data_IF_284008263698
#
_entry.id   IF_284008263698
#
_cell.length_a   1.000
_cell.length_b   1.000
_cell.length_c   1.000
_cell.angle_alpha   90.00
_cell.angle_beta   90.00
_cell.angle_gamma   90.00
#
_symmetry.space_group_name_H-M   'P 1'
#
loop_
_entity.id
_entity.type
_entity.pdbx_description
1 polymer ?
#
# COMPACT_ATOMS: atom_id res chain seq x y z
N UNK A 1 6.85 -53.44 -8.00
CA UNK A 1 7.82 -52.64 -7.60
C UNK A 1 8.32 -51.31 -8.13
N UNK A 2 8.13 -51.15 -9.05
CA UNK A 2 8.50 -49.58 -9.57
C UNK A 2 7.95 -48.77 -9.03
N UNK A 3 6.74 -48.94 -8.83
CA UNK A 3 5.47 -48.32 -8.44
C UNK A 3 5.55 -47.84 -6.95
N UNK A 4 6.36 -48.43 -6.27
CA UNK A 4 6.41 -48.24 -4.99
C UNK A 4 7.51 -47.43 -4.59
N UNK A 5 8.60 -47.51 -5.44
CA UNK A 5 9.94 -47.01 -5.29
C UNK A 5 9.71 -45.18 -6.07
N UNK A 6 8.70 -45.64 -6.64
CA UNK A 6 8.29 -43.65 -7.31
C UNK A 6 7.46 -43.32 -6.23
N UNK A 7 6.90 -43.53 -5.55
CA UNK A 7 5.90 -42.96 -4.28
C UNK A 7 6.66 -42.93 -3.29
N UNK A 8 7.81 -43.57 -2.79
CA UNK A 8 9.36 -43.56 -1.95
C UNK A 8 9.89 -42.49 -2.45
N UNK A 9 10.15 -42.55 -3.60
CA UNK A 9 10.71 -41.13 -3.84
C UNK A 9 9.79 -39.47 -4.11
N UNK A 10 8.64 -39.82 -4.42
CA UNK A 10 7.67 -38.63 -4.17
C UNK A 10 7.66 -38.22 -2.89
N UNK A 11 7.89 -39.31 -1.39
CA UNK A 11 7.70 -39.01 -0.62
C UNK A 11 8.89 -38.17 0.24
N UNK A 12 10.35 -38.67 -0.61
CA UNK A 12 11.19 -38.28 -0.17
C UNK A 12 11.78 -36.80 -0.07
N UNK A 13 11.22 -36.50 -1.39
CA UNK A 13 11.35 -35.11 -2.24
C UNK A 13 10.45 -33.87 -1.79
N UNK A 14 9.37 -34.16 -0.92
CA UNK A 14 8.67 -32.89 -0.44
C UNK A 14 8.77 -32.40 0.76
N UNK A 15 9.52 -31.29 0.67
CA UNK A 15 9.66 -30.86 2.30
C UNK A 15 8.31 -30.17 2.70
N UNK A 16 8.19 -29.62 3.43
CA UNK A 16 6.67 -29.16 3.71
C UNK A 16 7.00 -27.77 4.39
N UNK A 17 6.77 -26.39 4.27
CA UNK A 17 6.66 -25.01 4.55
C UNK A 17 5.97 -25.19 5.80
N UNK A 18 6.66 -24.64 6.98
CA UNK A 18 5.80 -24.55 8.06
C UNK A 18 5.81 -22.87 8.71
N UNK A 19 5.06 -22.25 8.89
CA UNK A 19 4.82 -20.81 9.18
C UNK A 19 4.15 -20.60 11.10
N UNK A 20 5.18 -19.91 11.53
CA UNK A 20 4.13 -19.20 12.70
C UNK A 20 4.45 -18.02 12.76
N UNK A 21 3.69 -17.27 13.21
CA UNK A 21 3.14 -16.07 13.32
C UNK A 21 2.60 -15.65 14.46
N UNK A 22 3.31 -14.92 15.36
CA UNK A 22 2.93 -14.96 16.77
C UNK A 22 3.09 -13.02 17.13
N UNK A 23 1.69 -12.52 17.27
CA UNK A 23 1.59 -10.79 17.05
C UNK A 23 1.34 -10.47 18.85
N UNK A 24 1.05 -8.96 19.36
CA UNK A 24 0.83 -8.66 20.31
C UNK A 24 0.52 -7.27 20.55
N UNK A 25 0.04 -7.14 21.17
CA UNK A 25 0.48 -5.39 21.93
C UNK A 25 -0.49 -4.65 23.82
N UNK A 26 0.24 -3.85 23.83
CA UNK A 26 -0.60 -3.26 25.11
C UNK A 26 -0.48 -1.26 24.44
N UNK A 27 -1.50 -1.27 25.04
CA UNK A 27 -1.76 0.29 24.64
C UNK A 27 -2.52 0.96 25.80
N UNK A 28 -1.77 1.91 26.29
CA UNK A 28 -2.54 2.78 27.65
C UNK A 28 -2.38 4.17 27.36
N UNK A 29 -3.56 4.84 27.65
CA UNK A 29 -3.60 5.73 27.22
C UNK A 29 -4.18 6.29 29.07
N UNK A 30 -3.20 7.42 28.80
CA UNK A 30 -3.41 8.22 30.19
C UNK A 30 -3.84 10.12 29.77
N UNK A 31 -5.01 10.27 30.32
CA UNK A 31 -5.51 11.98 30.52
C UNK A 31 -5.30 12.63 31.64
N UNK A 32 -4.64 13.45 31.62
CA UNK A 32 -4.30 14.00 32.95
C UNK A 32 -5.48 15.01 33.30
N UNK A 33 -5.50 15.65 32.16
CA UNK A 33 -7.22 16.78 32.11
C UNK A 33 -7.93 16.93 30.81
N UNK A 34 -8.98 17.61 30.60
CA UNK A 34 -9.72 17.65 29.48
C UNK A 34 -8.41 18.16 28.01
N UNK A 35 -7.68 18.35 28.11
CA UNK A 35 -6.69 19.20 27.19
C UNK A 35 -5.34 18.76 27.14
N UNK A 36 -4.68 17.69 27.69
CA UNK A 36 -3.98 16.69 27.71
C UNK A 36 -3.97 15.77 27.90
N UNK A 37 -3.51 14.59 27.28
CA UNK A 37 -3.52 12.77 26.98
C UNK A 37 -1.91 12.59 26.52
N UNK A 38 -1.74 11.40 27.25
CA UNK A 38 -0.55 10.72 26.65
C UNK A 38 -1.21 9.23 26.25
N UNK A 39 -0.94 9.02 25.13
CA UNK A 39 -0.80 7.73 24.53
C UNK A 39 0.62 6.55 24.72
N UNK A 40 0.75 5.38 25.09
CA UNK A 40 1.96 4.64 25.22
C UNK A 40 1.19 3.53 24.75
N UNK A 41 1.76 2.82 23.21
CA UNK A 41 1.86 1.55 23.07
C UNK A 41 3.11 0.83 22.55
N UNK A 42 2.86 -0.33 22.89
CA UNK A 42 4.32 -1.54 22.64
C UNK A 42 3.16 -2.45 21.90
N UNK A 43 4.08 -2.95 20.97
CA UNK A 43 3.76 -4.32 19.61
C UNK A 43 5.27 -5.09 19.52
N UNK A 44 4.86 -6.18 19.69
CA UNK A 44 5.52 -7.53 19.35
C UNK A 44 4.97 -8.04 17.74
N UNK A 45 5.56 -8.39 17.09
CA UNK A 45 5.61 -9.24 15.77
C UNK A 45 6.51 -10.13 15.86
N UNK A 46 6.89 -11.72 15.37
CA UNK A 46 7.36 -12.05 15.09
C UNK A 46 6.97 -13.45 14.21
N UNK A 47 7.33 -13.66 12.93
CA UNK A 47 6.84 -14.62 11.88
C UNK A 47 8.00 -15.02 11.71
N UNK A 48 7.78 -16.47 11.71
CA UNK A 48 8.62 -17.58 11.57
C UNK A 48 8.45 -18.44 10.07
N UNK A 49 9.30 -18.88 9.33
CA UNK A 49 9.52 -20.00 8.45
C UNK A 49 10.69 -21.36 8.67
N UNK A 50 9.86 -22.36 8.42
CA UNK A 50 11.10 -23.36 8.35
C UNK A 50 10.41 -24.50 7.17
N UNK A 51 11.53 -25.25 6.91
CA UNK A 51 11.34 -26.39 5.80
C UNK A 51 11.54 -27.48 7.14
N UNK A 52 10.56 -28.35 6.73
CA UNK A 52 10.54 -29.45 7.59
C UNK A 52 10.77 -30.74 6.33
N UNK A 53 11.57 -31.36 6.67
CA UNK A 53 11.90 -32.62 6.20
C UNK A 53 11.16 -33.84 6.15
N UNK A 54 10.16 -34.42 6.36
CA UNK A 54 9.38 -35.67 7.05
C UNK A 54 10.24 -36.99 6.75
N UNK A 55 11.48 -36.97 6.28
CA UNK A 55 12.32 -38.13 6.18
C UNK A 55 13.25 -38.28 7.17
N UNK A 56 13.61 -37.25 7.87
CA UNK A 56 14.87 -36.99 8.99
C UNK A 56 13.97 -36.61 10.10
N UNK A 57 12.43 -35.92 10.37
CA UNK A 57 11.75 -35.79 11.57
C UNK A 57 12.73 -33.87 11.63
N UNK A 58 13.19 -33.58 10.25
CA UNK A 58 14.20 -32.55 10.97
C UNK A 58 13.07 -31.33 10.32
N UNK A 59 13.25 -29.93 11.49
CA UNK A 59 12.76 -28.72 11.18
C UNK A 59 13.64 -27.57 10.88
N UNK A 60 14.10 -27.32 9.70
CA UNK A 60 15.15 -26.22 9.83
C UNK A 60 14.51 -24.82 9.82
N UNK A 61 14.97 -23.85 10.78
CA UNK A 61 14.20 -22.51 10.50
C UNK A 61 14.70 -22.24 9.27
N UNK A 62 14.14 -21.54 8.18
CA UNK A 62 15.66 -20.78 7.13
C UNK A 62 14.64 -18.96 7.62
N UNK A 63 13.87 -18.74 7.92
CA UNK A 63 13.35 -17.76 7.81
C UNK A 63 12.95 -17.26 9.22
N UNK A 64 13.58 -16.02 10.09
CA UNK A 64 12.56 -15.62 11.31
C UNK A 64 12.39 -13.70 11.82
N UNK A 65 11.51 -13.47 11.76
CA UNK A 65 11.55 -11.92 11.52
C UNK A 65 11.09 -11.54 12.96
N UNK A 66 11.50 -10.39 13.94
CA UNK A 66 11.06 -10.56 15.13
C UNK A 66 11.46 -8.82 15.25
N UNK A 67 10.11 -8.25 15.74
CA UNK A 67 10.11 -7.01 15.69
C UNK A 67 8.89 -6.32 17.35
N UNK A 68 9.94 -5.48 17.90
CA UNK A 68 9.32 -4.55 18.94
C UNK A 68 9.40 -3.21 18.42
N UNK A 69 8.36 -2.96 19.31
CA UNK A 69 7.76 -1.28 19.10
C UNK A 69 7.30 -0.90 20.05
N UNK A 70 7.59 0.24 20.26
CA UNK A 70 7.08 1.03 21.70
C UNK A 70 7.04 2.82 20.79
N UNK A 71 6.09 2.78 21.16
CA UNK A 71 5.06 4.31 20.46
C UNK A 71 4.68 5.59 21.25
N UNK A 72 4.96 6.54 21.18
CA UNK A 72 4.48 7.60 22.04
C UNK A 72 3.88 8.53 21.58
N UNK A 73 2.57 8.80 21.90
CA UNK A 73 2.08 10.39 21.27
C UNK A 73 1.61 11.04 23.16
N UNK A 74 1.83 12.71 23.07
CA UNK A 74 1.34 13.53 23.66
C UNK A 74 0.89 14.40 22.88
N UNK A 75 -0.29 14.99 23.30
CA UNK A 75 -1.31 15.83 22.90
C UNK A 75 -1.44 16.71 24.05
N UNK A 76 -1.58 18.23 23.56
CA UNK A 76 -1.68 19.03 24.64
C UNK A 76 -2.74 20.37 23.50
N UNK A 77 -4.06 20.23 23.90
CA UNK A 77 -4.66 21.23 23.52
C UNK A 77 -5.02 22.77 23.94
N UNK A 78 -4.31 23.93 23.40
CA UNK A 78 -4.00 25.13 23.72
C UNK A 78 -5.34 25.86 23.33
N UNK A 79 -5.90 26.50 24.65
CA UNK A 79 -6.79 27.56 24.19
C UNK A 79 -8.33 27.24 23.46
N UNK A 80 -8.39 25.53 23.68
CA UNK A 80 -9.30 25.05 23.23
C UNK A 80 -9.30 24.67 21.73
N UNK A 81 -8.18 24.92 21.01
CA UNK A 81 -8.61 25.25 19.46
C UNK A 81 -7.01 24.80 18.85
N UNK A 82 -5.91 24.52 19.46
CA UNK A 82 -4.29 24.59 18.91
C UNK A 82 -4.37 23.44 19.53
N UNK A 83 -3.83 22.66 18.66
CA UNK A 83 -2.97 20.91 19.25
C UNK A 83 -1.31 21.05 19.33
N UNK A 84 -0.81 20.81 20.34
CA UNK A 84 0.64 20.33 20.35
C UNK A 84 0.15 18.72 19.73
N UNK A 85 1.20 18.15 19.07
CA UNK A 85 1.29 16.47 19.02
C UNK A 85 3.04 16.49 19.35
N UNK A 86 3.63 15.88 20.66
CA UNK A 86 4.77 15.23 20.51
C UNK A 86 4.52 13.69 20.90
N UNK A 87 5.46 13.34 19.43
CA UNK A 87 6.03 11.58 19.79
C UNK A 87 7.34 11.13 19.39
N UNK A 88 7.49 9.74 19.49
CA UNK A 88 8.08 8.97 18.96
C UNK A 88 7.82 7.39 19.49
N UNK A 89 9.29 7.04 18.10
CA UNK A 89 8.84 5.32 18.42
C UNK A 89 10.37 5.35 18.54
N UNK A 90 10.35 4.15 19.08
CA UNK A 90 11.83 2.64 19.11
C UNK A 90 11.46 1.59 18.54
N UNK A 91 11.80 1.40 17.53
CA UNK A 91 11.60 -0.20 16.96
C UNK A 91 12.68 -1.40 17.18
N UNK A 92 13.08 -2.49 17.72
CA UNK A 92 14.05 -3.21 17.65
C UNK A 92 13.58 -4.43 16.48
N UNK A 93 14.20 -4.26 15.61
CA UNK A 93 14.08 -5.39 13.89
C UNK A 93 15.21 -6.06 14.36
N UNK A 94 15.05 -8.00 14.19
CA UNK A 94 15.62 -8.88 13.70
C UNK A 94 15.08 -9.57 12.57
N UNK A 95 16.26 -9.67 11.99
CA UNK A 95 15.99 -10.72 10.83
C UNK A 95 17.08 -11.78 10.40
N UNK A 96 16.56 -12.71 10.47
CA UNK A 96 17.69 -14.00 10.08
C UNK A 96 16.96 -14.74 8.78
N UNK A 97 17.82 -14.89 7.76
CA UNK A 97 17.64 -15.89 6.43
C UNK A 97 18.54 -16.91 6.10
N UNK A 98 18.46 -17.93 5.73
CA UNK A 98 19.61 -18.47 4.62
C UNK A 98 19.94 -17.80 3.69
N UNK A 99 18.96 -16.50 3.18
CA UNK A 99 19.30 -16.06 1.86
C UNK A 99 20.56 -14.69 2.55
N UNK A 100 20.92 -14.78 3.34
CA UNK A 100 21.87 -14.00 3.80
C UNK A 100 23.51 -14.90 3.66
N UNK A 101 24.53 -14.23 3.16
CA UNK A 101 25.77 -14.74 3.22
C UNK A 101 25.71 -15.79 4.60
N UNK A 102 26.07 -17.10 4.68
CA UNK A 102 26.48 -18.36 5.61
C UNK A 102 25.14 -18.41 6.61
N UNK A 103 23.62 -18.18 6.27
CA UNK A 103 22.60 -18.43 7.25
C UNK A 103 22.36 -17.16 8.31
N UNK A 104 23.09 -15.74 7.86
CA UNK A 104 23.49 -15.14 9.26
C UNK A 104 22.00 -14.06 9.23
N UNK A 105 22.20 -13.58 10.37
CA UNK A 105 20.92 -12.74 11.26
C UNK A 105 21.64 -11.23 10.99
N UNK A 106 20.45 -10.65 10.72
CA UNK A 106 20.82 -8.83 11.50
C UNK A 106 20.17 -8.07 12.11
N UNK A 107 20.50 -7.40 13.07
CA UNK A 107 19.91 -6.79 14.25
C UNK A 107 19.88 -5.36 13.72
N UNK A 108 18.89 -4.79 13.80
CA UNK A 108 18.28 -2.88 13.72
C UNK A 108 17.85 -2.47 14.63
N UNK A 109 18.19 -1.36 15.21
CA UNK A 109 17.35 -0.37 16.14
C UNK A 109 16.76 0.92 15.18
N UNK A 110 15.78 1.34 15.37
CA UNK A 110 15.56 2.78 14.25
C UNK A 110 14.70 3.72 15.62
N UNK A 111 15.62 4.76 15.77
CA UNK A 111 14.69 5.90 16.75
C UNK A 111 13.86 6.69 15.85
N UNK A 112 13.05 7.30 17.02
CA UNK A 112 12.25 8.83 15.93
C UNK A 112 11.90 9.60 16.86
N UNK A 113 11.77 10.58 16.47
CA UNK A 113 11.18 11.52 17.33
C UNK A 113 10.67 13.01 16.16
N UNK A 114 9.04 13.25 16.92
CA UNK A 114 8.46 14.63 16.14
C UNK A 114 7.42 15.73 17.31
N UNK A 115 7.30 16.36 16.49
CA UNK A 115 6.69 17.46 16.88
C UNK A 115 5.63 17.93 15.83
N UNK A 116 4.61 18.32 16.14
CA UNK A 116 3.36 18.50 15.15
C UNK A 116 2.57 19.88 15.65
N UNK A 117 2.11 20.84 14.94
CA UNK A 117 1.48 22.26 15.49
C UNK A 117 0.70 22.14 14.96
N UNK A 118 -0.34 22.02 15.04
CA UNK A 118 -2.23 22.53 14.38
C UNK A 118 -2.63 24.17 15.16
N UNK A 119 -2.03 24.62 14.60
CA UNK A 119 -2.73 26.12 14.76
C UNK A 119 -4.09 26.87 13.88
N UNK A 120 -4.78 26.97 14.68
CA UNK A 120 -6.43 26.98 14.48
C UNK A 120 -6.67 28.92 14.90
N UNK A 121 -5.65 29.81 14.13
CA UNK A 121 -6.34 31.15 14.64
C UNK A 121 -7.48 31.42 14.49
N UNK A 122 -8.17 30.93 13.29
CA UNK A 122 -10.04 31.53 13.13
C UNK A 122 -10.20 29.93 12.70
N UNK A 123 -11.68 30.21 12.51
CA UNK A 123 -12.73 29.06 11.83
C UNK A 123 -12.57 28.89 10.33
N UNK A 124 -11.61 29.56 9.74
CA UNK A 124 -11.52 29.73 8.26
C UNK A 124 -10.11 29.22 7.64
N UNK A 125 -8.74 29.67 8.95
CA UNK A 125 -7.79 29.49 8.71
C UNK A 125 -7.23 28.21 9.33
N UNK A 126 -6.19 27.51 9.13
CA UNK A 126 -5.88 26.39 10.01
C UNK A 126 -4.47 26.56 9.19
N UNK A 127 -2.85 25.72 10.10
CA UNK A 127 -1.80 25.76 9.93
C UNK A 127 -1.32 24.44 10.36
N UNK A 128 -0.71 23.67 9.56
CA UNK A 128 -0.47 22.71 10.26
C UNK A 128 1.05 22.85 10.02
N UNK A 129 2.05 22.43 11.11
CA UNK A 129 3.57 22.08 11.00
C UNK A 129 3.71 21.14 11.35
N UNK A 130 5.23 20.89 10.71
CA UNK A 130 5.68 19.99 11.89
C UNK A 130 6.98 18.98 11.31
N UNK A 131 7.69 18.51 12.22
CA UNK A 131 8.81 18.20 12.06
C UNK A 131 9.45 16.60 12.57
N UNK A 132 9.99 15.64 12.01
CA UNK A 132 10.50 14.68 11.92
C UNK A 132 11.95 14.28 12.53
N UNK A 133 12.30 13.37 12.99
CA UNK A 133 13.97 13.37 12.78
C UNK A 133 14.22 12.03 13.28
N UNK A 134 14.01 11.05 12.25
CA UNK A 134 14.60 9.59 11.87
C UNK A 134 16.24 9.31 12.36
N UNK A 135 16.45 8.29 12.78
CA UNK A 135 17.74 7.37 12.97
C UNK A 135 17.63 5.85 12.71
N UNK A 136 18.43 5.58 11.84
CA UNK A 136 18.42 3.91 11.64
C UNK A 136 20.29 3.30 12.17
N UNK A 137 20.33 2.39 13.22
CA UNK A 137 21.41 1.72 13.34
C UNK A 137 22.37 1.02 12.77
N UNK A 138 21.71 0.33 11.54
CA UNK A 138 22.36 -0.49 11.09
C UNK A 138 23.56 0.32 9.74
N UNK A 139 22.86 1.62 9.06
CA UNK A 139 23.18 2.10 8.35
C UNK A 139 23.58 3.29 8.36
N UNK A 140 23.66 3.38 10.17
CA UNK A 140 23.95 5.24 10.61
C UNK A 140 23.37 6.17 9.72
N UNK A 141 22.25 5.95 9.56
CA UNK A 141 21.66 7.20 8.25
C UNK A 141 20.72 7.58 9.22
N UNK A 142 20.40 9.07 9.54
CA UNK A 142 19.82 9.97 10.39
C UNK A 142 19.10 10.82 9.04
N UNK A 143 17.90 11.16 9.20
CA UNK A 143 16.63 12.34 8.60
C UNK A 143 16.32 13.33 9.20
N UNK A 144 15.93 14.72 8.72
CA UNK A 144 14.70 15.56 9.04
C UNK A 144 13.88 15.26 7.97
N UNK A 145 12.59 15.35 8.05
CA UNK A 145 11.26 15.11 7.07
C UNK A 145 10.59 16.48 8.27
N UNK A 146 10.21 17.62 7.20
CA UNK A 146 9.49 18.77 7.78
C UNK A 146 8.37 18.35 7.20
N UNK A 147 6.87 19.72 7.65
CA UNK A 147 5.57 19.24 7.04
C UNK A 147 4.69 20.77 6.93
N UNK A 148 4.29 20.94 6.33
CA UNK A 148 3.68 22.22 6.12
C UNK A 148 2.08 21.66 5.65
N UNK A 149 1.06 22.49 6.19
CA UNK A 149 -0.08 22.03 5.63
C UNK A 149 -0.71 23.94 5.79
N UNK A 150 -1.47 23.97 4.68
CA UNK A 150 -2.48 24.99 4.83
C UNK A 150 -3.66 24.84 4.54
N UNK A 151 -4.32 25.42 5.09
CA UNK A 151 -6.00 25.18 5.00
C UNK A 151 -7.03 27.10 5.30
N UNK A 152 -8.00 27.12 4.25
CA UNK A 152 -8.21 28.01 4.13
C UNK A 152 -9.87 27.97 3.76
N UNK A 153 -10.47 28.36 4.01
CA UNK A 153 -12.30 28.03 4.20
C UNK A 153 -12.77 29.48 3.63
N UNK A 154 -13.53 28.86 2.38
CA UNK A 154 -14.26 30.18 1.51
C UNK A 154 -15.72 29.90 1.40
N UNK A 155 -16.99 30.32 2.33
CA UNK A 155 -18.05 29.82 2.44
C UNK A 155 -18.45 28.36 1.81
N UNK A 156 -18.22 27.40 0.61
CA UNK A 156 -18.72 26.16 0.89
C UNK A 156 -17.51 25.43 0.13
N UNK A 157 -16.03 25.97 -0.12
CA UNK A 157 -15.23 26.00 -0.24
C UNK A 157 -14.10 25.72 0.55
N UNK A 158 -13.52 24.37 0.16
CA UNK A 158 -11.93 24.71 1.27
C UNK A 158 -11.02 24.27 -0.03
N UNK A 159 -9.56 25.52 0.26
CA UNK A 159 -8.51 25.48 -0.48
C UNK A 159 -7.24 24.89 0.51
N UNK A 160 -6.47 23.89 0.40
CA UNK A 160 -5.75 23.34 0.86
C UNK A 160 -4.54 23.38 -0.31
N UNK A 161 -3.01 23.49 0.45
CA UNK A 161 -2.08 23.55 0.12
C UNK A 161 -1.06 22.52 1.42
N UNK A 162 0.01 21.75 0.77
CA UNK A 162 0.66 20.98 1.43
C UNK A 162 2.05 21.07 0.85
N UNK A 163 2.98 20.94 1.83
CA UNK A 163 4.54 20.44 1.60
C UNK A 163 5.00 19.41 2.20
N UNK A 164 5.61 18.44 2.12
CA UNK A 164 5.80 17.42 2.58
C UNK A 164 7.36 16.23 2.37
N UNK A 165 8.69 16.53 3.16
CA UNK A 165 9.41 15.67 3.12
C UNK A 165 9.01 14.53 3.45
N UNK A 166 9.97 13.51 2.62
CA UNK A 166 9.70 12.08 2.39
C UNK A 166 10.93 11.18 2.94
N UNK A 167 11.27 9.99 3.58
CA UNK A 167 12.50 9.62 3.80
C UNK A 167 12.01 7.98 3.90
N UNK A 168 12.67 7.34 3.30
CA UNK A 168 12.28 5.63 3.66
C UNK A 168 14.64 5.51 3.24
N UNK A 169 14.56 4.60 4.93
CA UNK A 169 15.99 4.11 4.76
C UNK A 169 15.92 2.75 3.89
N UNK A 170 16.77 1.76 3.42
CA UNK A 170 17.18 0.76 2.62
C UNK A 170 16.41 -0.25 3.78
N UNK A 171 15.96 -1.14 3.61
CA UNK A 171 15.56 -3.00 4.48
C UNK A 171 16.54 -3.70 4.45
N UNK A 172 16.86 -4.18 5.66
CA UNK A 172 18.02 -4.82 5.89
C UNK A 172 18.23 -6.04 4.70
N UNK A 173 16.72 -6.46 4.26
CA UNK A 173 16.29 -7.19 2.93
C UNK A 173 17.32 -6.89 1.97
N UNK A 174 16.93 -5.62 1.50
CA UNK A 174 17.70 -4.83 0.46
C UNK A 174 19.39 -4.65 0.10
N UNK A 175 19.57 -4.55 1.88
CA UNK A 175 21.22 -4.61 1.61
C UNK A 175 21.42 -5.86 1.71
N UNK A 176 20.84 -7.02 2.18
CA UNK A 176 21.74 -8.21 2.55
C UNK A 176 21.31 -9.49 2.34
N UNK A 177 20.35 -9.40 1.64
CA UNK A 177 19.55 -11.07 0.96
C UNK A 177 20.05 -11.25 -0.78
N UNK A 178 20.09 -12.46 -0.57
CA UNK A 178 20.63 -12.66 -1.73
C UNK A 178 19.54 -13.65 -2.56
N UNK A 179 18.72 -12.69 -3.06
CA UNK A 179 17.26 -13.96 -3.51
C UNK A 179 17.28 -14.48 -4.62
N UNK A 180 16.63 -15.95 -4.53
CA UNK A 180 16.93 -16.99 -5.99
C UNK A 180 15.37 -17.01 -6.49
N UNK A 181 15.21 -15.97 -8.22
CA UNK A 181 14.41 -16.05 -8.56
C UNK A 181 14.14 -17.47 -9.15
N UNK A 182 13.48 -18.28 -8.57
CA UNK A 182 13.53 -20.05 -8.99
C UNK A 182 14.51 -20.43 -9.73
N UNK A 183 15.02 -20.19 -9.69
CA UNK A 183 16.84 -20.42 -10.76
C UNK A 183 16.77 -20.11 -11.65
N UNK A 184 15.91 -19.33 -12.31
CA UNK A 184 16.00 -18.31 -13.27
C UNK A 184 17.50 -17.60 -13.23
N UNK A 185 17.29 -16.48 -12.46
CA UNK A 185 18.53 -15.36 -12.27
C UNK A 185 18.52 -15.23 -10.41
N UNK A 186 19.33 -14.24 -10.09
CA UNK A 186 19.94 -13.79 -8.98
C UNK A 186 19.48 -12.50 -8.31
N UNK A 187 18.83 -12.09 -7.42
CA UNK A 187 18.48 -10.78 -6.62
C UNK A 187 19.58 -10.34 -5.78
N UNK A 188 20.87 -9.35 -5.70
CA UNK A 188 21.61 -9.24 -4.80
C UNK A 188 21.13 -8.47 -4.38
N UNK A 189 21.79 -8.31 -2.72
CA UNK A 189 21.47 -6.91 -1.75
C UNK A 189 22.37 -6.00 -2.48
N UNK A 190 22.48 -5.14 -1.91
CA UNK A 190 23.44 -4.26 -1.54
C UNK A 190 23.98 -2.92 -0.29
N UNK A 191 25.12 -3.68 0.68
CA UNK A 191 25.35 -2.44 1.77
C UNK A 191 25.39 -0.98 1.18
N UNK A 192 25.56 -0.92 0.08
CA UNK A 192 26.04 0.75 -0.59
C UNK A 192 24.74 1.35 -0.88
N UNK A 193 23.33 1.03 -0.25
CA UNK A 193 22.04 1.75 -0.93
C UNK A 193 21.96 3.05 0.00
N UNK A 194 21.81 4.13 -0.39
CA UNK A 194 21.58 5.26 0.03
C UNK A 194 19.93 5.42 0.34
N UNK A 195 19.57 5.73 1.35
CA UNK A 195 18.29 6.45 1.61
C UNK A 195 17.39 6.96 0.25
N UNK A 196 15.90 6.82 0.39
CA UNK A 196 15.27 7.41 -0.87
C UNK A 196 14.63 8.90 0.24
N UNK A 197 14.66 9.95 -0.57
CA UNK A 197 14.23 11.01 0.26
C UNK A 197 13.25 11.58 -1.21
N UNK A 198 12.17 12.17 -0.58
CA UNK A 198 11.39 12.78 -1.55
C UNK A 198 10.83 14.13 -1.22
N UNK A 199 10.41 15.45 -1.93
CA UNK A 199 9.46 16.29 -1.66
C UNK A 199 8.07 16.22 -2.54
N UNK A 200 6.84 16.48 -1.90
CA UNK A 200 5.95 16.61 -2.36
C UNK A 200 5.17 17.53 -1.94
N UNK A 201 4.55 18.55 -2.53
CA UNK A 201 3.49 19.26 -3.33
C UNK A 201 2.12 18.89 -3.46
N UNK A 202 1.30 19.41 -2.68
CA UNK A 202 0.16 19.12 -3.08
C UNK A 202 -0.73 21.08 -2.95
N UNK A 203 -2.17 20.82 -3.87
CA UNK A 203 -2.81 21.80 -4.14
C UNK A 203 -4.11 21.51 -4.54
N UNK A 204 -5.08 21.60 -3.10
CA UNK A 204 -6.49 21.00 -3.74
C UNK A 204 -7.87 21.86 -3.71
N UNK A 205 -8.70 21.93 -4.31
CA UNK A 205 -9.87 22.70 -3.96
C UNK A 205 -10.86 21.85 -3.25
N UNK A 206 -11.67 22.23 -2.94
CA UNK A 206 -12.91 21.08 -2.15
C UNK A 206 -14.57 22.04 -2.38
N UNK A 207 -14.78 21.87 -2.84
CA UNK A 207 -16.72 22.69 -3.20
C UNK A 207 -17.64 21.62 -2.47
N UNK A 208 -18.41 21.52 -0.96
CA UNK A 208 -19.81 20.96 -0.44
C UNK A 208 -20.74 21.85 -0.46
N UNK A 209 -21.58 21.18 -0.98
CA UNK A 209 -22.88 22.11 -1.04
C UNK A 209 -24.13 21.10 -0.95
N UNK A 210 -24.69 20.96 0.00
CA UNK A 210 -25.88 20.41 0.23
C UNK A 210 -25.39 18.21 -0.14
N UNK A 211 -26.21 18.13 -1.43
CA UNK A 211 -26.09 16.85 -1.75
C UNK A 211 -24.50 16.47 -2.89
N UNK A 212 -23.77 17.82 -2.86
CA UNK A 212 -22.76 17.40 -3.84
C UNK A 212 -21.34 17.97 -3.07
N UNK A 213 -20.32 17.00 -3.23
CA UNK A 213 -19.07 17.32 -2.95
C UNK A 213 -18.42 16.47 -4.06
N UNK A 214 -17.19 17.86 -4.59
CA UNK A 214 -16.24 17.68 -5.61
C UNK A 214 -14.87 18.28 -4.94
N UNK A 215 -13.55 17.72 -5.15
CA UNK A 215 -12.53 17.85 -5.04
C UNK A 215 -11.40 17.71 -6.33
N UNK A 216 -10.97 18.67 -6.22
CA UNK A 216 -10.29 18.54 -7.35
C UNK A 216 -8.23 18.85 -6.93
N UNK A 217 -7.31 18.08 -6.82
CA UNK A 217 -6.01 17.87 -6.09
C UNK A 217 -4.68 18.09 -7.91
N UNK A 218 -3.93 19.23 -7.65
CA UNK A 218 -2.53 18.94 -8.07
C UNK A 218 -1.81 18.46 -7.34
N UNK A 219 -0.84 17.19 -7.95
CA UNK A 219 0.23 16.75 -6.81
C UNK A 219 2.04 17.10 -8.30
N UNK A 220 3.00 17.52 -7.26
CA UNK A 220 4.35 17.23 -7.98
C UNK A 220 5.20 16.64 -6.30
N UNK A 221 6.21 15.42 -7.11
CA UNK A 221 6.65 14.96 -6.19
C UNK A 221 7.91 14.84 -7.27
N UNK A 222 9.08 14.38 -6.12
CA UNK A 222 10.87 14.93 -6.42
C UNK A 222 10.95 13.49 -5.87
N UNK A 223 11.44 12.79 -6.23
CA UNK A 223 11.81 11.03 -5.41
C UNK A 223 13.44 10.98 -6.19
N UNK A 224 14.40 10.86 -5.01
CA UNK A 224 15.93 11.04 -5.05
C UNK A 224 16.42 10.01 -4.60
N UNK A 225 17.09 9.18 -4.98
CA UNK A 225 17.75 7.91 -4.54
C UNK A 225 16.96 6.80 -4.51
N UNK A 226 15.86 7.04 -5.29
CA UNK A 226 14.73 5.78 -5.21
C UNK A 226 15.45 4.51 -5.59
N UNK A 227 15.12 3.50 -4.43
CA UNK A 227 15.75 2.02 -4.46
C UNK A 227 15.02 1.24 -5.01
N UNK A 228 15.70 0.52 -6.07
CA UNK A 228 14.89 -0.62 -7.19
C UNK A 228 15.84 -1.42 -7.29
N UNK A 229 15.63 -2.21 -8.55
CA UNK A 229 17.02 -3.53 -9.04
C UNK A 229 17.27 -3.07 -10.77
N UNK A 230 18.35 -3.19 -11.02
CA UNK A 230 19.31 -3.31 -11.76
C UNK A 230 19.82 -4.29 -12.01
N UNK A 231 19.89 -4.81 -14.02
CA UNK A 231 20.71 -5.87 -14.29
C UNK A 231 22.11 -5.86 -14.22
N UNK A 232 22.77 -6.85 -13.60
CA UNK A 232 24.36 -6.62 -13.33
C UNK A 232 25.10 -8.15 -14.46
N UNK A 233 25.96 -6.97 -15.18
CA UNK A 233 26.27 -8.57 -16.12
C UNK A 233 27.61 -9.00 -15.65
N UNK A 234 28.10 -8.24 -14.68
CA UNK A 234 29.31 -8.88 -13.88
C UNK A 234 28.53 -9.98 -13.07
N UNK A 235 27.54 -10.36 -12.42
CA UNK A 235 27.07 -11.16 -11.44
C UNK A 235 25.96 -11.52 -11.88
N UNK A 236 25.73 -11.51 -13.48
CA UNK A 236 24.40 -12.37 -14.68
C UNK A 236 23.23 -11.85 -13.39
N UNK A 237 23.35 -11.43 -12.56
CA UNK A 237 21.78 -10.93 -11.78
C UNK A 237 21.30 -9.44 -11.86
N UNK A 238 20.29 -9.73 -11.26
CA UNK A 238 19.93 -8.31 -10.63
C UNK A 238 19.97 -7.73 -9.22
N UNK A 239 20.66 -6.16 -8.94
CA UNK A 239 21.26 -5.66 -8.05
C UNK A 239 20.34 -4.92 -7.67
N UNK A 240 19.98 -4.34 -6.34
CA UNK A 240 19.70 -3.61 -6.00
C UNK A 240 20.27 -2.33 -5.62
N UNK A 241 19.66 -1.15 -6.26
CA UNK A 241 20.54 -0.07 -6.53
C UNK A 241 19.81 1.30 -6.59
N UNK A 242 20.38 2.60 -6.34
CA UNK A 242 19.81 4.23 -6.34
C UNK A 242 19.33 4.63 -7.99
N UNK A 243 18.16 4.79 -7.85
CA UNK A 243 18.03 5.63 -9.11
C UNK A 243 18.05 7.16 -8.48
N UNK A 244 18.30 8.16 -9.42
CA UNK A 244 17.75 9.58 -9.17
C UNK A 244 16.97 10.52 -9.99
N UNK A 245 16.48 11.45 -9.08
CA UNK A 245 15.69 11.97 -9.85
C UNK A 245 14.43 11.59 -11.05
N UNK A 246 13.71 11.04 -9.83
CA UNK A 246 12.15 10.54 -10.60
C UNK A 246 11.37 12.09 -10.21
N UNK A 247 10.77 12.54 -11.04
CA UNK A 247 9.59 13.23 -11.05
C UNK A 247 8.25 13.02 -11.55
N UNK A 248 7.43 13.41 -10.72
CA UNK A 248 5.77 12.37 -10.37
C UNK A 248 5.21 13.50 -10.27
N UNK A 249 4.24 14.21 -11.32
CA UNK A 249 2.90 15.41 -11.78
C UNK A 249 1.86 14.22 -11.56
N UNK A 250 0.54 15.08 -11.68
CA UNK A 250 -0.74 14.81 -11.90
C UNK A 250 -1.06 15.79 -11.11
N UNK A 251 -2.81 15.22 -11.66
CA UNK A 251 -4.02 15.99 -11.23
C UNK A 251 -4.78 15.18 -10.81
N UNK A 252 -5.86 14.49 -9.71
CA UNK A 252 -7.14 14.25 -9.43
C UNK A 252 -8.35 15.01 -9.07
N UNK A 253 -9.62 14.39 -9.79
CA UNK A 253 -11.04 14.91 -9.70
C UNK A 253 -11.55 13.66 -9.06
N UNK A 254 -11.99 13.97 -7.83
CA UNK A 254 -13.36 13.29 -7.30
C UNK A 254 -14.34 14.17 -7.35
N UNK A 255 -15.67 13.33 -7.29
CA UNK A 255 -17.13 13.97 -7.69
C UNK A 255 -18.01 12.85 -6.81
N UNK A 256 -18.92 13.56 -5.84
CA UNK A 256 -20.27 12.73 -5.61
C UNK A 256 -21.50 13.37 -5.46
N UNK A 257 -22.17 12.85 -5.46
CA UNK A 257 -24.08 13.35 -5.21
C UNK A 257 -24.67 12.21 -4.55
N UNK A 258 -25.44 12.61 -3.32
CA UNK A 258 -26.45 11.58 -3.01
C UNK A 258 -28.11 12.13 -3.01
N UNK A 259 -28.67 11.83 -3.33
CA UNK A 259 -30.59 12.27 -3.65
C UNK A 259 -31.09 11.49 -2.88
N UNK A 260 -31.93 12.25 -2.11
CA UNK A 260 -33.02 11.84 -1.36
C UNK A 260 -34.00 10.45 -1.83
N UNK A 261 -34.05 10.35 -3.51
CA UNK A 261 -34.79 8.97 -4.21
C UNK A 261 -33.69 8.11 -3.39
N UNK A 262 -32.82 7.87 -3.01
CA UNK A 262 -31.82 6.59 -3.27
C UNK A 262 -30.84 6.47 -3.87
N UNK A 263 -30.33 7.23 -4.65
CA UNK A 263 -29.40 7.13 -6.36
C UNK A 263 -28.13 8.33 -5.77
N UNK A 264 -27.34 7.27 -5.66
CA UNK A 264 -25.58 8.02 -5.53
C UNK A 264 -24.99 7.43 -6.53
N UNK A 265 -24.28 8.64 -6.73
CA UNK A 265 -23.28 8.49 -7.61
C UNK A 265 -21.32 8.79 -7.37
N UNK A 266 -20.40 8.11 -7.80
CA UNK A 266 -19.18 8.62 -7.32
C UNK A 266 -18.27 8.71 -8.44
N UNK A 267 -17.43 9.26 -9.02
CA UNK A 267 -16.09 9.82 -10.01
C UNK A 267 -15.58 10.42 -9.66
N UNK A 268 -14.57 9.48 -10.09
CA UNK A 268 -12.61 9.92 -9.54
C UNK A 268 -12.20 9.49 -10.94
N UNK A 269 -11.17 10.23 -11.36
CA UNK A 269 -10.16 10.05 -12.22
C UNK A 269 -8.92 10.74 -11.66
N UNK A 270 -7.93 10.19 -12.82
CA UNK A 270 -6.63 10.53 -11.97
C UNK A 270 -5.58 10.45 -13.18
N UNK A 271 -4.57 11.59 -13.62
CA UNK A 271 -3.87 11.33 -14.18
C UNK A 271 -2.07 11.42 -13.89
N UNK A 272 -1.76 11.03 -14.27
CA UNK A 272 -0.12 10.55 -13.09
C UNK A 272 0.66 10.49 -14.58
N UNK A 273 1.60 11.84 -14.45
CA UNK A 273 2.92 11.63 -15.18
C UNK A 273 4.32 11.43 -14.74
N UNK A 274 4.99 10.23 -14.92
CA UNK A 274 6.04 10.01 -14.48
C UNK A 274 7.10 10.40 -15.20
N UNK A 275 8.29 10.94 -15.05
CA UNK A 275 9.48 11.43 -15.85
C UNK A 275 11.08 11.04 -15.24
N UNK A 276 11.31 9.77 -16.03
CA UNK A 276 12.40 9.17 -15.60
C UNK A 276 13.66 9.37 -16.29
N UNK A 277 14.68 9.69 -15.95
CA UNK A 277 15.70 9.88 -16.93
C UNK A 277 16.77 8.79 -17.92
N UNK A 278 16.55 8.92 -18.94
CA UNK A 278 17.15 8.58 -19.75
C UNK A 278 18.55 7.53 -19.30
N UNK A 279 18.06 6.01 -20.06
CA UNK A 279 19.61 5.72 -19.25
C UNK A 279 19.59 4.79 -17.60
N UNK A 280 18.63 4.91 -17.28
CA UNK A 280 17.83 4.59 -15.45
C UNK A 280 17.38 3.27 -16.16
N UNK A 281 17.24 2.32 -15.18
CA UNK A 281 16.46 0.80 -14.98
C UNK A 281 15.29 1.27 -15.42
N UNK A 282 14.81 -0.05 -16.57
CA UNK A 282 12.97 0.21 -16.90
C UNK A 282 12.65 -0.39 -15.38
N UNK A 283 11.82 0.33 -15.41
CA UNK A 283 10.48 0.49 -14.00
C UNK A 283 9.36 0.18 -14.63
N UNK A 284 8.40 -0.32 -13.84
CA UNK A 284 7.20 -0.85 -14.69
C UNK A 284 6.55 0.55 -14.70
N UNK A 285 5.56 1.19 -16.18
CA UNK A 285 5.19 2.06 -16.25
C UNK A 285 3.58 2.43 -15.33
N UNK A 286 3.40 3.60 -15.12
CA UNK A 286 1.82 3.67 -14.71
C UNK A 286 1.35 3.99 -15.43
N UNK A 287 0.06 3.37 -15.31
CA UNK A 287 -0.80 4.19 -16.54
C UNK A 287 -1.07 5.53 -15.88
N UNK A 288 -1.44 6.20 -17.07
CA UNK A 288 -1.28 7.56 -17.18
C UNK A 288 -2.84 8.27 -16.45
N UNK A 289 -3.98 7.59 -16.92
CA UNK A 289 -5.15 7.98 -16.99
C UNK A 289 -6.17 6.47 -16.45
N UNK A 290 -6.76 6.59 -15.27
CA UNK A 290 -7.28 6.28 -14.19
C UNK A 290 -9.05 6.68 -14.17
N UNK A 291 -9.65 6.09 -14.55
CA UNK A 291 -11.25 6.68 -14.02
C UNK A 291 -11.87 5.39 -12.81
N UNK A 292 -12.86 5.72 -12.06
CA UNK A 292 -13.85 4.77 -11.68
C UNK A 292 -14.95 5.73 -11.30
N UNK A 293 -16.01 4.92 -11.72
CA UNK A 293 -17.50 5.46 -11.70
C UNK A 293 -18.19 4.24 -10.75
N UNK A 294 -18.94 4.61 -9.88
CA UNK A 294 -19.83 4.19 -8.72
C UNK A 294 -21.32 4.53 -9.11
N UNK A 295 -21.81 3.84 -9.39
CA UNK A 295 -23.51 4.25 -9.48
C UNK A 295 -24.24 3.06 -8.21
N UNK A 296 -24.95 4.22 -7.51
CA UNK A 296 -25.40 3.38 -6.44
C UNK A 296 -27.06 3.20 -6.22
N UNK A 297 -27.66 2.41 -6.14
CA UNK A 297 -29.58 3.03 -5.53
C UNK A 297 -29.52 2.38 -4.71
N UNK A 298 -30.17 3.11 -3.31
CA UNK A 298 -31.03 2.26 -2.35
C UNK A 298 -32.06 2.50 -1.94
N UNK A 299 -33.07 1.64 -1.59
CA UNK A 299 -34.19 1.99 -1.15
C UNK A 299 -34.79 1.26 -0.48
N UNK A 300 -35.04 1.42 0.94
CA UNK A 300 -35.33 0.80 2.27
C UNK A 300 -37.36 0.80 2.18
N UNK A 301 -37.61 -0.21 2.54
CA UNK A 301 -39.50 -0.38 3.16
C UNK A 301 -39.15 -0.77 4.60
N UNK A 302 -39.89 -0.54 5.54
CA UNK A 302 -40.14 -1.15 6.62
C UNK A 302 -39.02 -2.79 7.42
N UNK A 303 -38.94 -3.68 6.29
CA UNK A 303 -38.62 -4.95 6.65
C UNK A 303 -38.04 -5.13 5.51
N UNK A 304 -38.09 -4.51 4.00
CA UNK A 304 -37.26 -5.14 3.55
C UNK A 304 -36.43 -3.59 2.73
N UNK A 305 -34.99 -3.86 1.94
CA UNK A 305 -34.26 -3.57 1.70
C UNK A 305 -33.79 -3.71 0.39
N UNK A 306 -33.53 -2.81 -1.01
CA UNK A 306 -32.54 -3.28 -2.30
C UNK A 306 -31.73 -2.40 -2.29
N UNK A 307 -30.41 -2.56 -3.21
CA UNK A 307 -29.50 -1.82 -3.37
C UNK A 307 -29.09 -2.73 -4.44
N UNK A 308 -28.85 -1.83 -5.48
CA UNK A 308 -27.93 -2.16 -7.11
C UNK A 308 -26.88 -1.40 -7.22
N UNK A 309 -25.85 -1.66 -7.15
CA UNK A 309 -24.80 -1.39 -7.20
C UNK A 309 -23.58 -1.57 -8.52
N UNK A 310 -23.55 -0.66 -9.47
CA UNK A 310 -22.82 -0.61 -10.88
C UNK A 310 -21.21 0.26 -10.86
N UNK A 311 -20.52 -0.72 -10.43
CA UNK A 311 -18.74 -0.21 -10.00
C UNK A 311 -18.16 -0.47 -11.66
N UNK A 312 -17.39 0.84 -12.37
CA UNK A 312 -16.69 1.31 -13.23
C UNK A 312 -15.18 1.43 -12.97
N UNK A 313 -14.73 0.85 -13.92
CA UNK A 313 -12.71 1.21 -13.87
C UNK A 313 -12.43 1.22 -14.96
N UNK A 314 -12.02 2.40 -15.37
CA UNK A 314 -10.70 2.16 -16.98
C UNK A 314 -9.39 2.92 -16.68
N UNK A 315 -8.80 2.64 -17.26
CA UNK A 315 -7.36 2.09 -17.53
C UNK A 315 -6.76 2.48 -18.65
N UNK A 316 -6.11 3.79 -19.00
CA UNK A 316 -5.49 3.72 -20.03
C UNK A 316 -4.63 2.87 -20.87
N UNK A 317 -4.46 3.12 -22.11
CA UNK A 317 -3.06 2.29 -22.47
C UNK A 317 -1.80 2.74 -22.11
N UNK A 318 -1.06 1.85 -21.64
CA UNK A 318 0.63 2.12 -21.37
C UNK A 318 1.58 1.99 -22.07
N UNK A 319 2.72 2.70 -22.48
CA UNK A 319 3.60 2.50 -22.93
C UNK A 319 5.07 2.00 -22.18
N UNK A 320 5.69 1.01 -22.16
CA UNK A 320 6.87 0.63 -21.50
C UNK A 320 7.88 0.18 -22.22
N UNK A 321 8.97 -0.46 -21.83
CA UNK A 321 10.14 -1.17 -22.14
C UNK A 321 10.19 -2.43 -21.52
N UNK A 322 9.78 -3.55 -22.31
CA UNK A 322 10.60 -5.02 -21.95
C UNK A 322 11.79 -5.21 -22.13
N UNK A 323 12.25 -6.23 -21.40
CA UNK A 323 13.54 -7.16 -22.55
C UNK A 323 13.09 -7.87 -23.04
N UNK A 324 13.39 -8.44 -24.55
CA UNK A 324 13.61 -8.87 -25.67
C UNK A 324 13.44 -10.33 -25.21
N UNK A 325 14.28 -10.56 -24.16
CA UNK A 325 14.15 -12.32 -24.22
C UNK A 325 14.23 -12.45 -22.66
N UNK A 326 14.22 -13.55 -21.88
CA UNK A 326 14.34 -14.06 -20.58
C UNK A 326 14.93 -14.58 -20.11
N UNK A 327 16.36 -14.57 -21.06
CA UNK A 327 17.11 -15.28 -21.10
C UNK A 327 18.83 -14.66 -21.41
N UNK A 328 18.22 -13.07 -21.60
CA UNK A 328 19.71 -12.06 -22.21
C UNK A 328 18.48 -10.84 -21.50
N UNK A 329 19.09 -10.29 -20.45
CA UNK A 329 18.33 -8.48 -20.30
C UNK A 329 19.55 -7.44 -20.66
N UNK A 330 19.66 -7.60 -21.90
CA UNK A 330 20.89 -6.46 -22.55
C UNK A 330 19.90 -5.81 -23.67
N UNK A 331 18.88 -6.49 -24.16
CA UNK A 331 18.17 -5.07 -24.88
C UNK A 331 16.36 -5.04 -24.02
N UNK A 332 16.02 -4.17 -24.48
CA UNK A 332 14.99 -3.62 -24.59
C UNK A 332 14.01 -3.60 -25.58
N UNK A 333 12.66 -3.47 -26.14
CA UNK A 333 11.38 -3.20 -26.78
C UNK A 333 10.39 -2.33 -25.86
N UNK A 334 9.77 -1.25 -26.66
CA UNK A 334 8.83 -0.68 -26.38
C UNK A 334 7.84 -1.53 -26.58
N UNK A 335 6.59 -1.47 -25.76
CA UNK A 335 5.56 -2.39 -25.92
C UNK A 335 4.52 -1.46 -25.29
N UNK A 336 3.08 -1.33 -25.99
CA UNK A 336 2.04 -0.94 -25.91
C UNK A 336 0.84 -1.99 -25.17
N UNK A 337 0.42 -1.84 -24.02
CA UNK A 337 -0.33 -2.02 -23.18
C UNK A 337 -2.13 -1.62 -23.38
N UNK A 338 -2.84 -2.14 -24.07
CA UNK A 338 -4.06 -1.13 -24.38
C UNK A 338 -5.07 -0.79 -23.40
N UNK A 339 -5.84 0.30 -23.22
CA UNK A 339 -6.69 0.65 -22.78
C UNK A 339 -7.74 0.17 -22.48
N UNK A 340 -8.04 -0.38 -21.05
CA UNK A 340 -9.24 -1.80 -21.09
C UNK A 340 -10.54 -0.98 -19.95
N UNK A 341 -11.18 -1.43 -19.82
CA UNK A 341 -12.63 -1.08 -18.80
C UNK A 341 -13.09 -2.83 -17.81
N UNK A 342 -13.02 -2.78 -16.51
CA UNK A 342 -13.71 -3.41 -15.83
C UNK A 342 -14.97 -3.03 -14.84
N UNK A 343 -15.87 -3.68 -15.12
CA UNK A 343 -17.47 -3.34 -14.59
C UNK A 343 -17.66 -4.47 -13.81
N UNK A 344 -18.55 -4.35 -12.55
CA UNK A 344 -19.05 -5.11 -11.36
C UNK A 344 -20.63 -4.32 -11.47
N UNK A 345 -21.49 -5.43 -11.71
CA UNK A 345 -22.74 -4.68 -11.36
C UNK A 345 -22.98 -6.27 -9.86
N UNK A 346 -23.67 -5.45 -8.72
CA UNK A 346 -24.26 -6.06 -7.39
C UNK A 346 -25.48 -5.29 -7.12
N UNK A 347 -26.33 -6.60 -6.88
CA UNK A 347 -27.61 -6.65 -6.42
C UNK A 347 -27.68 -7.79 -4.67
N UNK A 348 -27.88 -6.45 -3.70
CA UNK A 348 -28.24 -7.12 -2.88
C UNK A 348 -29.61 -6.81 -2.26
N UNK A 349 -30.25 -7.65 -1.60
CA UNK A 349 -31.62 -7.58 -1.57
C UNK A 349 -31.53 -8.14 0.42
N UNK A 350 -32.40 -7.18 1.04
CA UNK A 350 -33.04 -7.79 2.48
C UNK A 350 -34.54 -8.66 2.07
N UNK A 351 -34.08 -10.00 1.66
CA UNK A 351 -35.33 -10.69 1.35
C UNK A 351 -36.37 -11.46 2.64
N UNK A 352 -35.62 -11.41 3.61
CA UNK A 352 -36.60 -11.53 4.89
C UNK A 352 -35.66 -10.63 5.97
N UNK A 353 -36.96 -10.95 7.25
CA UNK A 353 -36.11 -10.20 8.31
C UNK A 353 -34.76 -11.03 8.77
N UNK A 354 -33.34 -10.71 9.11
CA UNK A 354 -32.21 -10.94 9.37
C UNK A 354 -31.45 -12.19 7.90
N UNK A 355 -32.61 -12.00 6.54
CA UNK A 355 -31.82 -12.75 5.83
C UNK A 355 -31.75 -11.60 4.69
N UNK A 356 -30.34 -11.69 4.21
CA UNK A 356 -30.00 -10.76 3.18
C UNK A 356 -28.91 -11.92 2.07
N UNK A 357 -29.47 -11.38 0.57
CA UNK A 357 -28.78 -12.08 -0.44
C UNK A 357 -28.39 -11.26 -1.38
N UNK A 358 -26.99 -11.32 -1.73
CA UNK A 358 -26.27 -10.51 -2.67
C UNK A 358 -25.61 -11.31 -4.01
N UNK A 359 -26.27 -11.04 -5.25
CA UNK A 359 -25.76 -11.40 -6.25
C UNK A 359 -24.98 -10.34 -6.67
N UNK A 360 -23.78 -10.68 -7.90
CA UNK A 360 -23.00 -9.76 -8.67
C UNK A 360 -22.47 -10.61 -9.92
N UNK A 361 -22.45 -9.89 -10.61
CA UNK A 361 -21.62 -10.29 -12.00
C UNK A 361 -20.05 -9.16 -12.32
N UNK A 362 -19.38 -10.36 -12.20
CA UNK A 362 -17.85 -9.32 -12.17
C UNK A 362 -17.28 -9.45 -13.34
N UNK A 363 -16.84 -8.17 -14.43
CA UNK A 363 -16.18 -8.57 -15.69
C UNK A 363 -17.70 -8.25 -16.20
N UNK A 364 -18.57 -7.76 -16.01
CA UNK A 364 -19.66 -7.57 -16.91
C UNK A 364 -19.43 -7.55 -18.52
N UNK A 365 -18.40 -6.74 -18.93
CA UNK A 365 -18.01 -6.94 -20.61
C UNK A 365 -17.48 -7.75 -20.89
N UNK A 366 -16.96 -8.81 -20.31
CA UNK A 366 -16.01 -10.60 -20.44
C UNK A 366 -14.46 -10.13 -21.05
N UNK A 367 -14.16 -8.45 -20.36
CA UNK A 367 -12.79 -8.35 -20.77
C UNK A 367 -11.80 -9.33 -20.41
N UNK A 368 -10.91 -9.81 -21.30
CA UNK A 368 -9.81 -11.01 -21.35
C UNK A 368 -8.06 -10.29 -21.79
N UNK A 369 -7.94 -9.92 -20.90
CA UNK A 369 -6.21 -9.17 -21.88
C UNK A 369 -5.47 -10.59 -22.93
N UNK A 370 -5.12 -10.05 -23.83
CA UNK A 370 -4.27 -11.22 -24.07
C UNK A 370 -2.74 -11.29 -24.28
N UNK A 371 -2.24 -10.29 -23.48
CA UNK A 371 -1.07 -10.23 -22.92
C UNK A 371 -1.28 -10.16 -21.19
N UNK A 372 -0.53 -10.89 -20.26
CA UNK A 372 -0.44 -10.22 -18.84
C UNK A 372 0.57 -8.93 -18.83
N UNK A 373 0.54 -8.34 -18.04
CA UNK A 373 1.27 -7.41 -17.59
C UNK A 373 0.66 -6.60 -16.34
N UNK A 374 2.15 -6.65 -15.43
CA UNK A 374 1.69 -5.88 -13.89
C UNK A 374 0.52 -5.53 -14.01
N UNK A 375 -0.14 -4.55 -14.30
CA UNK A 375 -1.30 -3.74 -14.14
C UNK A 375 -2.56 -4.34 -15.02
N UNK A 376 -2.26 -5.56 -15.53
CA UNK A 376 -3.50 -6.19 -15.63
C UNK A 376 -4.29 -6.65 -15.15
N UNK A 377 -5.85 -7.02 -15.19
CA UNK A 377 -6.18 -7.70 -14.42
C UNK A 377 -5.78 -9.25 -14.51
N UNK A 378 -6.00 -10.04 -13.12
CA UNK A 378 -5.63 -11.42 -13.30
C UNK A 378 -7.73 -12.04 -13.74
N UNK A 379 -8.19 -12.09 -14.82
CA UNK A 379 -9.44 -12.00 -15.02
C UNK A 379 -9.60 -14.00 -16.04
N UNK A 380 -10.51 -14.39 -15.90
CA UNK A 380 -10.64 -15.65 -17.18
C UNK A 380 -11.81 -14.85 -18.03
N UNK A 381 -12.29 -14.25 -17.72
CA UNK A 381 -13.98 -13.46 -18.54
C UNK A 381 -14.73 -13.16 -17.29
N UNK A 382 -16.18 -13.05 -17.62
CA UNK A 382 -16.99 -12.62 -16.49
C UNK A 382 -17.22 -14.00 -15.29
N UNK A 383 -17.34 -13.18 -14.52
CA UNK A 383 -18.06 -14.07 -13.21
C UNK A 383 -19.02 -14.04 -12.49
N UNK A 384 -19.58 -14.74 -11.98
CA UNK A 384 -20.86 -15.18 -11.37
C UNK A 384 -20.67 -15.30 -9.86
N UNK A 385 -21.61 -14.83 -9.14
CA UNK A 385 -21.20 -15.12 -7.67
C UNK A 385 -22.91 -14.69 -7.04
N UNK A 386 -23.28 -15.52 -5.88
CA UNK A 386 -24.07 -15.65 -5.16
C UNK A 386 -23.54 -15.96 -3.68
N UNK A 387 -24.19 -14.98 -3.03
CA UNK A 387 -24.16 -14.79 -1.08
C UNK A 387 -25.27 -14.76 -0.28
N UNK A 388 -25.43 -15.58 0.63
CA UNK A 388 -26.88 -15.67 1.61
C UNK A 388 -26.23 -15.40 2.91
N UNK A 389 -26.88 -13.99 3.57
CA UNK A 389 -25.81 -13.73 4.85
C UNK A 389 -27.08 -13.88 5.69
N UNK A 390 -27.29 -14.83 6.69
CA UNK A 390 -27.89 -15.26 7.85
C UNK A 390 -27.96 -14.31 9.29
N UNK A 391 -28.54 -13.30 9.85
CA UNK A 391 -28.32 -13.02 10.67
C UNK A 391 -29.59 -13.40 11.97
N UNK A 392 -29.16 -14.80 12.78
CA UNK A 392 -29.74 -15.67 13.50
C UNK A 392 -30.42 -14.73 14.91
N UNK A 393 -29.83 -13.65 15.25
CA UNK A 393 -31.08 -12.73 16.34
C UNK A 393 -32.11 -11.83 15.34
N UNK A 394 -31.67 -11.78 14.52
CA UNK A 394 -32.65 -11.17 14.10
C UNK A 394 -34.05 -12.05 13.39
N UNK A 395 -33.50 -13.08 12.86
CA UNK A 395 -34.50 -14.51 12.82
C UNK A 395 -35.78 -14.66 13.43
N UNK A 396 -35.25 -15.05 14.82
CA UNK A 396 -35.34 -15.16 16.32
C UNK A 396 -36.53 -13.76 17.09
N UNK A 397 -35.97 -12.59 16.63
CA UNK A 397 -36.98 -11.63 17.07
C UNK A 397 -38.21 -10.94 16.48
#
# INVERSE_FOLDING_TARGET
MLDNFFREREKSQTSKDRYRDVSGGVKGNYVFDKDKDLEIAYSFDQYDKSDYLPQDANDVRDYSNVQHSVRTFYNHTFVGKHILTLGGDYMRDYLMSYQFVNNGSKHQYTVDGFAQFDWNPTKYFNVITGLRFDYYSDSDINHFSPKLGLMYKIGNCSLRGSYAGGFRAPTLKEMYMNFDMASIFMIYGNPDLKPETSHNFSLSAEYIKGRYNLTVTGFYNIVDNRITTAWSEALKGQVYTNISNIKISGAEANASAKYPCGLSARLSYAYTHENIKKGQPVISSTRPHTATVRLEYDKHWKNYAFNIALNGRFLSKVNTEEYTSNTSYEETEKVTYPAYTMWKLTLSQKVWKGVDMTLAVDNLFNYVPSRYYNNSPATKGTTFSAGLSLNIEQLFK
#
